data_IF_416267847899
#
_entry.id   IF_416267847899
#
_cell.length_a   1.000
_cell.length_b   1.000
_cell.length_c   1.000
_cell.angle_alpha   90.00
_cell.angle_beta   90.00
_cell.angle_gamma   90.00
#
_symmetry.space_group_name_H-M   'P 1'
#
loop_
_entity.id
_entity.type
_entity.pdbx_description
1 polymer ?
#
# COMPACT_ATOMS: atom_id res chain seq x y z
N UNK A 1 7.01 15.03 2.33
CA UNK A 1 6.37 15.78 3.20
C UNK A 1 6.31 14.92 4.60
N UNK A 2 6.69 16.05 5.56
CA UNK A 2 7.11 15.93 6.82
C UNK A 2 5.74 15.13 7.77
N UNK A 3 4.77 15.50 7.60
CA UNK A 3 3.24 15.02 7.90
C UNK A 3 2.74 14.20 7.32
N UNK A 4 2.32 12.89 6.93
CA UNK A 4 1.35 12.08 6.27
C UNK A 4 0.19 12.02 6.34
N UNK A 5 -0.55 12.31 7.66
CA UNK A 5 -1.77 12.25 8.11
C UNK A 5 -1.89 12.63 9.57
N UNK A 6 -3.24 13.47 9.52
CA UNK A 6 -3.27 13.95 11.24
C UNK A 6 -4.58 13.51 11.58
N UNK A 7 -4.78 12.53 12.60
CA UNK A 7 -6.11 11.72 12.75
C UNK A 7 -6.39 12.14 14.60
N UNK A 8 -7.91 12.21 13.86
CA UNK A 8 -8.62 13.19 15.59
C UNK A 8 -9.98 12.38 15.35
N UNK A 9 -10.33 11.69 16.78
CA UNK A 9 -11.34 11.25 17.58
C UNK A 9 -12.40 12.33 18.35
N UNK A 10 -12.97 11.36 18.94
CA UNK A 10 -14.42 12.06 19.43
C UNK A 10 -14.56 12.50 20.82
N UNK A 11 -13.12 11.17 21.42
CA UNK A 11 -12.80 12.14 22.30
C UNK A 11 -11.78 13.19 22.37
N UNK A 12 -11.46 13.75 21.53
CA UNK A 12 -10.05 14.74 21.49
C UNK A 12 -9.09 13.95 21.21
N UNK A 13 -8.96 12.90 21.19
CA UNK A 13 -7.43 11.98 21.00
C UNK A 13 -7.07 12.85 19.65
N UNK A 14 -5.45 13.19 19.61
CA UNK A 14 -4.91 13.50 17.79
C UNK A 14 -3.68 12.97 17.72
N UNK A 15 -3.61 12.35 16.75
CA UNK A 15 -2.00 11.77 16.31
C UNK A 15 -1.52 12.25 15.34
N UNK A 16 -0.44 12.78 15.28
CA UNK A 16 0.08 12.94 14.03
C UNK A 16 1.03 11.70 13.30
N UNK A 17 0.87 11.58 12.19
CA UNK A 17 1.37 10.63 11.39
C UNK A 17 2.76 11.18 10.80
N UNK A 18 3.49 10.65 11.17
CA UNK A 18 4.95 11.84 10.60
C UNK A 18 6.04 10.96 9.83
N UNK A 19 6.16 11.29 8.71
CA UNK A 19 7.00 10.08 7.55
C UNK A 19 8.59 9.68 8.36
N UNK A 20 8.73 10.41 9.48
CA UNK A 20 10.10 9.83 10.09
C UNK A 20 9.86 9.05 11.20
N UNK A 21 10.46 7.79 10.78
CA UNK A 21 9.90 6.60 11.49
C UNK A 21 10.04 6.84 13.28
N UNK A 22 10.98 7.48 13.96
CA UNK A 22 11.16 7.94 15.01
C UNK A 22 10.39 8.66 15.90
N UNK A 23 9.88 9.90 14.74
CA UNK A 23 8.72 10.81 15.19
C UNK A 23 7.69 10.44 15.63
N UNK A 24 7.22 9.28 14.80
CA UNK A 24 5.97 8.27 15.00
C UNK A 24 5.88 7.53 16.00
N UNK A 25 6.96 6.71 16.30
CA UNK A 25 7.17 6.00 17.54
C UNK A 25 7.04 6.72 18.82
N UNK A 26 7.56 8.03 18.85
CA UNK A 26 7.55 8.55 19.54
C UNK A 26 5.74 9.54 19.83
N UNK A 27 5.38 9.80 18.83
CA UNK A 27 4.48 10.28 18.98
C UNK A 27 2.88 9.57 19.27
N UNK A 28 3.38 8.16 18.64
CA UNK A 28 2.13 7.19 19.73
C UNK A 28 2.47 6.74 20.98
N UNK A 29 3.98 6.70 21.60
CA UNK A 29 3.96 6.59 22.32
C UNK A 29 3.38 7.68 23.68
N UNK A 30 3.60 8.79 23.26
CA UNK A 30 3.38 10.01 23.77
C UNK A 30 1.67 10.34 24.00
N UNK A 31 1.09 9.95 22.73
CA UNK A 31 -0.31 10.36 22.75
C UNK A 31 -1.41 9.05 23.20
N UNK A 32 -1.19 7.88 22.77
CA UNK A 32 -1.69 6.69 22.94
C UNK A 32 -0.74 5.76 23.85
N UNK A 33 0.38 5.93 24.16
CA UNK A 33 0.96 5.06 25.50
C UNK A 33 1.28 4.08 25.11
N UNK A 34 1.12 3.63 24.06
CA UNK A 34 1.93 2.33 23.07
C UNK A 34 3.10 2.06 23.10
N UNK A 35 4.22 1.47 24.04
CA UNK A 35 5.67 1.13 23.52
C UNK A 35 6.20 1.57 22.73
N UNK A 36 7.12 2.14 22.09
CA UNK A 36 7.54 2.23 20.50
C UNK A 36 8.12 1.05 19.83
N UNK A 37 8.88 0.02 20.65
CA UNK A 37 9.07 -1.54 20.39
C UNK A 37 7.86 -2.14 19.92
N UNK A 38 6.66 -2.31 20.15
CA UNK A 38 5.52 -2.87 19.71
C UNK A 38 5.16 -2.68 18.76
N UNK A 39 4.72 -0.90 18.31
CA UNK A 39 4.80 -0.52 17.30
C UNK A 39 5.78 -0.57 15.81
N UNK A 40 7.31 -0.98 16.73
CA UNK A 40 8.42 -1.39 15.62
C UNK A 40 8.25 -2.92 15.30
N UNK A 41 8.23 -3.83 16.01
CA UNK A 41 7.51 -5.10 15.69
C UNK A 41 6.31 -5.52 14.74
N UNK A 42 5.66 -3.90 14.58
CA UNK A 42 4.51 -4.74 13.95
C UNK A 42 4.73 -4.03 12.45
N UNK A 43 5.74 -3.04 12.70
CA UNK A 43 6.18 -2.34 11.36
C UNK A 43 7.24 -3.63 10.14
N UNK A 44 7.93 -3.70 10.92
CA UNK A 44 9.08 -4.89 11.05
C UNK A 44 8.57 -6.04 10.59
N UNK A 45 7.59 -6.54 10.75
CA UNK A 45 6.40 -7.77 10.37
C UNK A 45 6.27 -7.53 8.95
N UNK A 46 5.45 -6.21 8.62
CA UNK A 46 4.68 -6.08 7.62
C UNK A 46 5.63 -5.25 6.51
N UNK A 47 7.08 -5.13 6.76
CA UNK A 47 8.44 -4.99 5.96
C UNK A 47 8.70 -6.26 5.53
N UNK A 48 8.44 -7.66 6.52
CA UNK A 48 9.03 -9.05 6.38
C UNK A 48 8.13 -9.60 5.25
N UNK A 49 6.73 -9.46 5.28
CA UNK A 49 5.84 -9.72 4.58
C UNK A 49 5.89 -9.03 3.29
N UNK A 50 6.45 -7.60 3.00
CA UNK A 50 6.51 -6.71 1.86
C UNK A 50 7.56 -7.71 0.84
N UNK A 51 8.91 -8.13 1.88
CA UNK A 51 10.14 -8.27 1.22
C UNK A 51 9.89 -9.38 0.60
N UNK A 52 8.85 -10.64 0.89
CA UNK A 52 9.47 -12.14 0.73
C UNK A 52 7.54 -11.93 -0.49
N UNK A 53 6.92 -11.25 -0.56
CA UNK A 53 5.97 -11.34 -1.54
C UNK A 53 6.02 -10.38 -2.47
N UNK A 54 6.44 -9.02 -2.68
CA UNK A 54 6.97 -8.12 -3.13
C UNK A 54 7.68 -8.38 -4.94
N UNK A 55 8.54 -9.23 -4.42
CA UNK A 55 9.88 -10.23 -6.29
C UNK A 55 8.34 -11.13 -6.51
N UNK A 56 7.05 -11.32 -5.93
CA UNK A 56 6.60 -12.45 -6.20
C UNK A 56 4.88 -11.94 -7.31
N UNK A 57 4.81 -10.82 -6.76
CA UNK A 57 3.25 -10.07 -7.22
C UNK A 57 3.95 -8.65 -7.91
N UNK A 58 5.00 -7.89 -7.68
CA UNK A 58 5.19 -6.99 -8.28
C UNK A 58 6.19 -6.75 -9.35
N UNK A 59 7.03 -7.42 -9.26
CA UNK A 59 8.50 -7.74 -10.26
C UNK A 59 8.29 -9.13 -11.25
N UNK A 60 7.05 -9.62 -11.03
CA UNK A 60 7.03 -10.57 -12.33
C UNK A 60 5.96 -10.76 -12.92
N UNK A 61 5.34 -11.62 -14.34
CA UNK A 61 4.23 -11.40 -14.77
C UNK A 61 3.06 -12.81 -14.07
N UNK A 62 2.65 -12.12 -13.51
CA UNK A 62 1.59 -13.67 -12.59
C UNK A 62 1.23 -14.36 -14.08
N UNK A 63 1.09 -14.29 -14.61
CA UNK A 63 0.33 -15.16 -16.32
C UNK A 63 1.54 -16.28 -16.21
N UNK A 64 2.71 -16.06 -16.19
CA UNK A 64 3.73 -16.61 -16.59
C UNK A 64 3.68 -18.20 -15.15
N UNK A 65 3.65 -19.08 -15.32
CA UNK A 65 3.99 -20.20 -14.25
C UNK A 65 5.42 -20.18 -14.07
N UNK A 66 6.11 -20.03 -14.86
CA UNK A 66 7.48 -20.58 -15.34
C UNK A 66 8.28 -19.34 -14.06
N UNK A 67 7.63 -18.68 -13.87
CA UNK A 67 7.71 -17.16 -12.89
C UNK A 67 7.88 -18.12 -11.76
N UNK A 68 6.79 -18.57 -11.13
CA UNK A 68 6.76 -19.16 -10.27
C UNK A 68 7.78 -20.34 -9.06
N UNK A 69 8.39 -21.12 -11.08
CA UNK A 69 9.40 -22.33 -9.96
C UNK A 69 10.87 -21.30 -9.76
N UNK A 70 10.95 -21.13 -8.82
CA UNK A 70 11.91 -20.24 -8.26
C UNK A 70 12.73 -20.25 -6.74
N UNK A 71 13.80 -19.87 -6.41
CA UNK A 71 13.82 -19.92 -4.99
C UNK A 71 13.27 -19.16 -4.39
N UNK A 72 12.96 -17.76 -4.52
CA UNK A 72 12.21 -16.78 -4.28
C UNK A 72 10.41 -17.26 -4.14
N UNK A 73 10.11 -17.94 -4.46
CA UNK A 73 8.87 -18.45 -4.26
C UNK A 73 8.66 -19.51 -2.89
N UNK A 74 9.82 -20.40 -3.18
CA UNK A 74 9.45 -21.56 -2.30
C UNK A 74 10.34 -20.96 -0.65
N UNK A 75 11.08 -19.93 -0.45
CA UNK A 75 11.13 -18.86 0.58
C UNK A 75 9.74 -18.28 1.03
N UNK A 76 9.27 -17.94 0.26
CA UNK A 76 7.78 -17.08 0.26
C UNK A 76 6.61 -18.12 0.81
N UNK A 77 7.03 -19.18 0.14
CA UNK A 77 5.93 -21.10 0.29
C UNK A 77 6.44 -21.21 2.13
N UNK A 78 7.59 -21.21 2.43
CA UNK A 78 8.00 -21.62 3.92
C UNK A 78 7.64 -20.69 4.45
N UNK A 79 7.06 -19.08 4.31
CA UNK A 79 6.83 -18.48 5.71
C UNK A 79 4.96 -17.97 5.28
N UNK A 80 4.28 -19.14 4.98
CA UNK A 80 3.26 -18.92 4.74
C UNK A 80 2.22 -18.35 6.27
N UNK A 81 2.26 -18.59 7.08
CA UNK A 81 2.10 -18.25 8.58
C UNK A 81 2.13 -17.21 8.71
N UNK A 82 3.37 -16.09 8.24
CA UNK A 82 3.12 -14.90 8.28
C UNK A 82 2.13 -14.35 7.65
N UNK A 83 1.97 -14.38 6.68
CA UNK A 83 1.25 -13.69 5.85
C UNK A 83 0.16 -13.59 5.86
N UNK A 84 -0.92 -14.23 7.34
CA UNK A 84 -2.14 -14.56 7.96
C UNK A 84 -3.31 -14.11 7.04
N UNK A 85 -3.19 -15.33 5.84
CA UNK A 85 -4.08 -15.28 4.81
C UNK A 85 -5.93 -15.85 5.90
N UNK A 86 -5.51 -16.51 6.22
CA UNK A 86 -7.02 -16.93 7.07
C UNK A 86 -7.26 -16.20 8.13
N UNK A 87 -6.67 -14.68 8.30
CA UNK A 87 -7.46 -14.06 9.17
C UNK A 87 -8.24 -12.75 8.97
N UNK A 88 -8.41 -12.05 9.30
CA UNK A 88 -8.47 -10.55 8.98
C UNK A 88 -7.91 -9.57 9.94
N UNK A 89 -7.57 -8.22 8.63
CA UNK A 89 -7.21 -7.29 8.82
C UNK A 89 -7.01 -6.47 10.27
N UNK A 90 -8.82 -6.47 10.15
CA UNK A 90 -8.83 -5.90 11.84
C UNK A 90 -8.55 -7.16 13.05
N UNK A 91 -8.78 -8.46 12.98
CA UNK A 91 -8.41 -9.44 13.78
C UNK A 91 -6.80 -9.06 14.31
N UNK A 92 -5.93 -9.13 13.19
CA UNK A 92 -4.41 -9.33 13.12
C UNK A 92 -4.11 -7.57 14.01
N UNK A 93 -4.21 -6.59 13.37
CA UNK A 93 -3.88 -5.65 14.16
C UNK A 93 -4.46 -5.42 15.32
N UNK A 94 -5.71 -5.63 15.70
CA UNK A 94 -6.48 -5.84 17.42
C UNK A 94 -5.69 -6.85 18.23
N UNK A 95 -5.22 -7.83 17.68
CA UNK A 95 -4.09 -8.67 18.23
C UNK A 95 -2.83 -8.02 18.72
N UNK A 96 -1.96 -7.49 17.62
CA UNK A 96 -0.70 -6.84 17.76
C UNK A 96 -0.70 -5.49 18.47
N UNK A 97 -1.49 -5.02 18.14
CA UNK A 97 -1.28 -3.50 18.38
C UNK A 97 -2.50 -3.32 19.92
N UNK A 98 -3.19 -3.70 19.86
CA UNK A 98 -4.20 -3.94 21.34
C UNK A 98 -4.71 -2.47 21.78
N UNK A 99 -4.41 -1.62 21.00
CA UNK A 99 -4.69 -0.05 21.78
C UNK A 99 -5.87 0.69 20.81
N UNK A 100 -6.93 0.76 20.96
CA UNK A 100 -8.44 1.08 20.30
C UNK A 100 -7.76 1.83 18.79
N UNK A 101 -7.46 3.15 19.27
CA UNK A 101 -7.26 3.99 18.17
C UNK A 101 -6.01 3.72 17.23
N UNK A 102 -4.85 3.43 17.58
CA UNK A 102 -3.50 2.28 16.70
C UNK A 102 -4.44 1.18 15.91
N UNK A 103 -5.25 0.29 16.44
CA UNK A 103 -6.06 -0.56 15.64
C UNK A 103 -6.73 0.16 14.38
N UNK A 104 -7.39 1.34 15.10
CA UNK A 104 -8.54 2.05 14.28
C UNK A 104 -7.68 1.98 12.68
N UNK A 105 -6.14 3.01 12.93
CA UNK A 105 -5.77 4.05 12.36
C UNK A 105 -4.94 2.27 11.09
N UNK A 106 -4.85 1.65 11.72
CA UNK A 106 -4.24 0.91 10.81
C UNK A 106 -5.12 -0.17 9.67
N UNK A 107 -6.10 -0.34 10.46
CA UNK A 107 -7.78 -0.70 9.77
C UNK A 107 -7.97 0.24 8.66
N UNK A 108 -7.73 1.76 8.69
CA UNK A 108 -7.70 2.27 7.08
C UNK A 108 -7.26 1.89 6.12
N UNK A 109 -5.66 1.15 6.24
CA UNK A 109 -5.53 0.69 5.03
C UNK A 109 -6.11 -0.44 4.11
N UNK A 110 -7.58 -1.28 4.64
CA UNK A 110 -8.34 -1.78 3.82
C UNK A 110 -8.74 -0.84 2.58
N UNK A 111 -8.83 0.65 2.85
CA UNK A 111 -9.46 1.34 2.01
C UNK A 111 -8.55 1.31 0.58
N UNK A 112 -7.09 0.54 0.94
CA UNK A 112 -6.42 1.04 -0.40
C UNK A 112 -6.93 -0.25 -1.31
N UNK A 113 -7.85 -1.24 -1.38
CA UNK A 113 -8.71 -2.45 -2.45
C UNK A 113 -10.37 -2.50 -1.81
N UNK A 114 -10.42 -0.90 -0.96
CA UNK A 114 -12.48 -0.39 -1.26
C UNK A 114 -12.92 -1.51 -0.08
N UNK A 115 -12.25 -2.21 0.47
CA UNK A 115 -12.88 -3.35 1.41
C UNK A 115 -13.05 -2.63 3.17
N UNK A 116 -13.84 -3.58 3.73
CA UNK A 116 -13.84 -3.39 5.15
C UNK A 116 -12.59 -4.03 5.93
N UNK A 117 -11.91 -3.68 7.04
CA UNK A 117 -10.98 -4.25 7.96
C UNK A 117 -11.47 -5.89 8.34
N UNK A 118 -12.85 -5.96 8.67
CA UNK A 118 -13.31 -7.23 8.96
C UNK A 118 -13.65 -8.52 7.83
N UNK A 119 -13.03 -7.79 6.57
CA UNK A 119 -13.33 -8.92 5.55
C UNK A 119 -11.87 -9.01 4.58
N UNK A 120 -11.22 -8.11 4.70
CA UNK A 120 -9.78 -7.78 3.99
C UNK A 120 -8.82 -8.65 4.86
N UNK A 121 -7.94 -9.55 3.58
CA UNK A 121 -7.02 -10.37 4.38
C UNK A 121 -6.34 -9.81 5.33
N UNK A 122 -5.33 -10.31 6.40
CA UNK A 122 -3.95 -10.13 7.04
C UNK A 122 -2.87 -9.64 6.84
N UNK A 123 -3.12 -10.18 5.43
CA UNK A 123 -1.81 -9.90 4.61
C UNK A 123 -1.74 -8.67 4.09
N UNK A 124 -2.78 -7.94 4.63
CA UNK A 124 -2.93 -6.50 3.61
C UNK A 124 -2.16 -5.13 4.83
N UNK A 125 -1.54 -6.24 6.23
CA UNK A 125 -0.79 -5.49 6.72
C UNK A 125 0.52 -4.55 6.35
N UNK A 126 0.84 -5.54 5.07
CA UNK A 126 1.87 -5.18 4.58
C UNK A 126 2.06 -3.86 3.94
N UNK A 127 1.07 -3.41 3.60
CA UNK A 127 0.36 -2.42 2.65
C UNK A 127 0.32 -0.82 3.21
N UNK A 128 0.77 -0.50 4.96
CA UNK A 128 1.61 0.20 5.58
C UNK A 128 3.10 0.46 4.70
N UNK A 129 4.01 -0.84 5.10
CA UNK A 129 5.03 -0.46 4.36
C UNK A 129 5.44 0.05 3.48
N UNK A 130 4.57 0.29 2.44
CA UNK A 130 4.74 0.99 1.26
C UNK A 130 4.69 2.23 1.58
N UNK A 131 3.80 3.12 2.32
CA UNK A 131 3.52 4.20 3.15
C UNK A 131 4.75 4.75 3.94
N UNK A 132 5.04 4.16 4.74
CA UNK A 132 5.69 4.64 5.61
C UNK A 132 7.82 4.23 5.57
N UNK A 133 8.09 3.22 4.72
CA UNK A 133 9.61 2.79 4.00
C UNK A 133 9.46 3.59 2.94
N UNK A 134 8.59 3.87 1.52
CA UNK A 134 8.98 4.74 0.63
C UNK A 134 8.61 6.14 1.00
N UNK A 135 7.66 6.29 1.73
CA UNK A 135 6.78 7.80 1.48
C UNK A 135 5.94 8.13 0.98
N UNK A 136 5.77 9.05 1.21
CA UNK A 136 4.21 9.86 0.75
C UNK A 136 5.00 11.05 -0.11
N UNK A 137 4.53 11.25 -1.40
CA UNK A 137 4.96 12.22 -2.24
C UNK A 137 3.68 12.52 -3.15
N UNK A 138 4.12 13.79 -3.14
CA UNK A 138 2.62 14.91 -4.22
C UNK A 138 3.61 15.37 -5.21
N UNK A 139 3.38 15.53 -6.19
CA UNK A 139 3.75 16.13 -7.40
C UNK A 139 3.67 17.76 -7.45
N UNK A 140 4.84 18.60 -7.44
CA UNK A 140 4.58 19.36 -7.68
C UNK A 140 3.93 20.23 -8.54
N UNK A 141 2.94 21.32 -7.86
CA UNK A 141 1.57 21.67 -8.78
C UNK A 141 0.19 20.57 -8.80
N UNK A 142 0.51 19.52 -7.96
CA UNK A 142 -0.24 18.66 -7.75
C UNK A 142 -0.55 17.54 -8.86
N UNK A 143 -1.71 16.60 -8.37
CA UNK A 143 -1.47 15.05 -9.12
C UNK A 143 -1.79 15.23 -10.67
N UNK A 144 -2.67 16.40 -11.12
CA UNK A 144 -2.65 16.48 -12.48
C UNK A 144 -1.01 16.72 -13.66
N UNK A 145 -0.34 16.94 -12.60
CA UNK A 145 1.07 16.76 -13.19
C UNK A 145 1.59 15.66 -13.57
N UNK A 146 1.02 14.36 -13.24
CA UNK A 146 1.04 12.85 -13.89
C UNK A 146 0.77 12.97 -14.92
N UNK A 147 -0.90 13.31 -15.57
CA UNK A 147 -1.18 13.09 -16.69
C UNK A 147 -0.72 14.35 -17.56
N UNK A 148 -0.25 15.45 -17.25
CA UNK A 148 0.44 16.16 -18.19
C UNK A 148 2.25 15.89 -18.28
N UNK A 149 2.97 15.33 -17.70
CA UNK A 149 3.80 14.60 -17.80
C UNK A 149 3.97 13.23 -18.52
N UNK A 150 2.78 12.65 -18.81
CA UNK A 150 2.45 11.32 -19.92
C UNK A 150 2.27 11.77 -21.00
N UNK A 151 1.15 12.85 -21.17
CA UNK A 151 0.69 13.02 -22.29
C UNK A 151 1.78 13.84 -23.04
N UNK A 152 2.55 14.91 -22.48
CA UNK A 152 4.07 15.80 -23.52
C UNK A 152 5.14 14.51 -23.61
N UNK A 153 5.05 13.28 -23.01
CA UNK A 153 6.37 12.16 -23.27
C UNK A 153 5.45 11.50 -24.03
N UNK A 154 3.94 11.44 -24.32
CA UNK A 154 3.28 10.04 -26.00
C UNK A 154 3.47 11.31 -27.09
N UNK A 155 3.17 12.56 -26.87
CA UNK A 155 3.42 13.52 -28.00
C UNK A 155 5.16 13.67 -28.41
N UNK A 156 6.26 13.27 -28.07
CA UNK A 156 7.13 12.84 -27.72
C UNK A 156 7.72 11.86 -28.80
N UNK A 157 6.98 10.89 -28.32
CA UNK A 157 6.80 9.27 -28.92
C UNK A 157 6.00 9.80 -30.21
N UNK A 158 5.34 10.33 -30.53
CA UNK A 158 4.79 10.56 -31.75
C UNK A 158 3.15 10.61 -31.91
N UNK A 159 2.73 10.26 -30.90
CA UNK A 159 1.46 9.82 -30.55
C UNK A 159 0.68 10.98 -31.01
N UNK A 160 -0.49 10.98 -31.74
CA UNK A 160 -1.24 12.18 -32.29
C UNK A 160 -2.55 11.86 -31.36
N UNK A 161 -2.87 13.40 -30.74
CA UNK A 161 -3.92 13.19 -29.75
C UNK A 161 -5.18 14.08 -30.81
N UNK A 162 -6.26 13.44 -30.87
CA UNK A 162 -7.66 13.99 -31.66
C UNK A 162 -8.71 13.75 -30.24
N UNK A 163 -8.83 15.28 -29.34
CA UNK A 163 -9.65 15.54 -28.45
C UNK A 163 -10.61 15.91 -28.82
N UNK A 164 -11.92 15.80 -28.16
CA UNK A 164 -13.15 15.83 -27.52
C UNK A 164 -14.02 14.91 -28.72
N UNK A 165 -13.40 13.90 -29.86
CA UNK A 165 -13.92 13.27 -30.39
C UNK A 165 -14.07 11.47 -29.12
N UNK A 166 -15.43 10.91 -29.63
CA UNK A 166 -15.90 10.34 -28.82
C UNK A 166 -15.44 9.25 -29.75
N UNK A 167 -14.86 7.55 -29.37
CA UNK A 167 -14.43 6.63 -29.90
C UNK A 167 -15.93 5.57 -29.37
N UNK A 168 -16.74 5.37 -29.98
CA UNK A 168 -17.69 4.79 -29.84
C UNK A 168 -17.13 2.68 -30.24
N UNK A 169 -15.89 2.75 -31.15
CA UNK A 169 -15.45 1.39 -30.86
C UNK A 169 -14.00 0.91 -31.78
N UNK A 170 -13.73 0.09 -31.07
CA UNK A 170 -11.67 0.14 -31.56
C UNK A 170 -12.40 -1.22 -32.97
N UNK A 171 -12.09 -1.04 -34.40
CA UNK A 171 -11.95 -2.22 -35.24
C UNK A 171 -10.75 -3.23 -35.18
N UNK A 172 -10.34 -4.46 -35.52
CA UNK A 172 -9.73 -4.96 -34.97
C UNK A 172 -9.55 -5.78 -36.30
N UNK A 173 -8.89 -6.07 -37.19
CA UNK A 173 -8.50 -6.90 -38.30
C UNK A 173 -6.74 -7.47 -38.00
N UNK A 174 -7.11 -8.79 -38.26
CA UNK A 174 -6.15 -9.74 -37.96
C UNK A 174 -5.11 -9.58 -36.79
N UNK A 175 -5.98 -8.94 -35.69
CA UNK A 175 -5.22 -8.79 -34.55
C UNK A 175 -4.31 -7.74 -34.18
N UNK A 176 -4.77 -6.87 -35.13
CA UNK A 176 -3.96 -5.18 -34.90
C UNK A 176 -5.54 -4.50 -35.53
N UNK A 177 -5.61 -2.86 -34.02
CA UNK A 177 -6.43 -2.06 -34.29
C UNK A 177 -6.03 -1.39 -35.69
N UNK A 178 -7.18 -1.15 -36.68
CA UNK A 178 -7.06 -0.63 -38.10
C UNK A 178 -8.27 0.50 -37.59
#
# INVERSE_FOLDING_TARGET
KDIACQYFWEDKTQVTAFSHKGQFLEEIQNKLGVKGAVLEQYLDRAKKKFDLTAPLFLEQSLHKFKGFVNAKTLKALIHLGLYEINQHLHSVNAKQLKEPHLVQMYDRYATYNGSSPFQTPGIMTLVQHLEQEFGTFVPDGGMEQITKSLFDLAKRKGVVFNMGEKVDQILIEGGKAV
#
